data_IF_751039327825
#
_entry.id   IF_751039327825
#
_cell.length_a   1.000
_cell.length_b   1.000
_cell.length_c   1.000
_cell.angle_alpha   90.00
_cell.angle_beta   90.00
_cell.angle_gamma   90.00
#
_symmetry.space_group_name_H-M   'P 1'
#
loop_
_entity.id
_entity.type
_entity.pdbx_description
1 polymer ?
#
# COMPACT_ATOMS: atom_id res chain seq x y z
N UNK A 1 44.88 -31.04 -28.17
CA UNK A 1 44.27 -32.18 -29.05
C UNK A 1 42.50 -31.71 -28.69
N UNK A 2 41.94 -31.27 -30.19
CA UNK A 2 40.95 -30.97 -30.27
C UNK A 2 39.50 -31.52 -30.41
N UNK A 3 38.75 -30.91 -29.66
CA UNK A 3 37.36 -31.94 -30.07
C UNK A 3 36.10 -31.00 -30.17
N UNK A 4 36.43 -30.56 -31.48
CA UNK A 4 34.96 -29.81 -32.30
C UNK A 4 33.33 -30.82 -32.27
N UNK A 5 32.58 -30.12 -31.45
CA UNK A 5 31.40 -30.81 -31.64
C UNK A 5 30.07 -29.98 -32.26
N UNK A 6 29.75 -30.37 -33.64
CA UNK A 6 29.10 -29.25 -34.65
C UNK A 6 27.94 -29.64 -34.38
N UNK A 7 26.72 -29.37 -33.62
CA UNK A 7 25.31 -29.73 -33.51
C UNK A 7 24.67 -28.58 -34.73
N UNK A 8 24.31 -29.66 -35.64
CA UNK A 8 23.45 -28.99 -36.99
C UNK A 8 22.25 -29.11 -36.44
N UNK A 9 21.65 -27.75 -36.64
CA UNK A 9 20.44 -28.04 -36.39
C UNK A 9 19.48 -27.91 -37.57
N UNK A 10 18.77 -29.01 -37.90
CA UNK A 10 17.43 -29.42 -39.02
C UNK A 10 16.96 -28.08 -38.98
N UNK A 11 16.14 -27.11 -39.21
CA UNK A 11 15.01 -26.51 -39.61
C UNK A 11 14.25 -27.22 -40.65
N UNK A 12 13.13 -28.20 -40.08
CA UNK A 12 12.38 -28.82 -41.14
C UNK A 12 10.61 -28.56 -40.51
N UNK A 13 9.94 -27.42 -40.55
CA UNK A 13 8.71 -27.75 -40.16
C UNK A 13 7.81 -26.93 -40.87
N UNK A 14 7.09 -27.44 -41.90
CA UNK A 14 6.55 -26.38 -43.04
C UNK A 14 5.35 -26.03 -42.29
N UNK A 15 4.95 -24.28 -41.72
CA UNK A 15 3.88 -24.34 -41.31
C UNK A 15 2.80 -24.33 -42.13
N UNK A 16 1.57 -25.26 -42.19
CA UNK A 16 0.30 -25.44 -42.65
C UNK A 16 -0.74 -24.83 -41.78
N UNK A 17 -1.14 -23.14 -42.64
CA UNK A 17 -2.38 -22.80 -42.10
C UNK A 17 -3.92 -23.11 -42.49
N UNK A 18 -4.32 -23.26 -41.50
CA UNK A 18 -6.33 -23.78 -41.47
C UNK A 18 -6.29 -22.70 -42.50
N UNK A 19 -7.34 -23.28 -43.03
CA UNK A 19 -8.04 -21.94 -44.40
C UNK A 19 -9.17 -21.46 -43.86
N UNK A 20 -9.86 -21.33 -42.46
CA UNK A 20 -10.65 -20.53 -41.50
C UNK A 20 -10.07 -19.36 -41.55
N UNK A 21 -9.39 -18.64 -41.68
CA UNK A 21 -8.37 -17.43 -40.87
C UNK A 21 -9.09 -16.42 -42.22
N UNK A 22 -9.28 -16.77 -43.19
CA UNK A 22 -9.53 -15.70 -44.66
C UNK A 22 -11.10 -15.47 -44.33
N UNK A 23 -12.00 -16.08 -43.59
CA UNK A 23 -13.24 -15.45 -43.79
C UNK A 23 -13.70 -14.79 -42.32
N UNK A 24 -12.46 -14.53 -41.56
CA UNK A 24 -12.84 -13.72 -40.98
C UNK A 24 -12.62 -11.83 -41.06
N UNK A 25 -11.56 -12.03 -42.17
CA UNK A 25 -11.04 -10.49 -42.33
C UNK A 25 -11.98 -10.11 -43.37
N UNK A 26 -12.68 -11.38 -44.30
CA UNK A 26 -13.54 -10.60 -44.85
C UNK A 26 -14.63 -10.03 -44.48
N UNK A 27 -15.48 -10.19 -43.66
CA UNK A 27 -16.72 -9.44 -42.88
C UNK A 27 -16.30 -8.18 -41.83
N UNK A 28 -14.80 -8.01 -41.52
CA UNK A 28 -14.90 -6.53 -41.35
C UNK A 28 -15.05 -5.17 -42.19
N UNK A 29 -15.57 -5.66 -43.92
CA UNK A 29 -15.03 -4.74 -44.97
C UNK A 29 -16.50 -3.75 -44.96
N UNK A 30 -17.80 -4.84 -44.05
CA UNK A 30 -19.07 -4.67 -44.73
C UNK A 30 -19.77 -3.88 -43.44
N UNK A 31 -19.12 -3.25 -42.86
CA UNK A 31 -19.49 -2.14 -41.40
C UNK A 31 -19.54 -0.64 -42.32
N UNK A 32 -21.35 -0.24 -42.15
CA UNK A 32 -21.30 1.07 -42.89
C UNK A 32 -21.49 2.27 -41.94
N UNK A 33 -20.68 2.87 -42.17
CA UNK A 33 -20.17 4.24 -41.84
C UNK A 33 -21.47 4.91 -40.69
N UNK A 34 -21.21 4.36 -39.57
CA UNK A 34 -22.30 5.15 -38.79
C UNK A 34 -21.79 6.69 -38.36
N UNK A 35 -22.23 7.41 -39.33
CA UNK A 35 -22.37 8.63 -38.87
C UNK A 35 -22.38 9.14 -37.03
N UNK A 36 -21.14 9.92 -36.64
CA UNK A 36 -21.05 10.60 -35.68
C UNK A 36 -21.78 11.74 -35.40
N UNK A 37 -23.42 11.18 -34.61
CA UNK A 37 -23.77 12.55 -34.40
C UNK A 37 -23.47 13.05 -32.80
N UNK A 38 -22.46 14.26 -32.94
CA UNK A 38 -22.46 15.03 -31.87
C UNK A 38 -23.91 15.75 -30.95
N UNK A 39 -24.60 15.24 -29.97
CA UNK A 39 -25.14 15.67 -29.29
C UNK A 39 -24.27 16.08 -28.38
N UNK A 40 -24.27 17.76 -28.11
CA UNK A 40 -24.27 18.72 -27.23
C UNK A 40 -25.14 18.31 -26.00
N UNK A 41 -24.07 17.92 -25.26
CA UNK A 41 -24.51 17.95 -23.59
C UNK A 41 -25.01 19.00 -23.20
N UNK A 42 -26.08 19.97 -23.21
CA UNK A 42 -26.54 20.66 -22.12
C UNK A 42 -25.95 20.71 -20.66
N UNK A 43 -25.24 21.08 -19.72
CA UNK A 43 -25.36 20.88 -18.68
C UNK A 43 -26.61 21.58 -17.76
N UNK A 44 -27.26 20.62 -17.43
CA UNK A 44 -28.61 20.58 -16.41
C UNK A 44 -28.25 20.71 -14.98
N UNK A 45 -27.96 21.73 -14.61
CA UNK A 45 -27.72 21.94 -12.92
C UNK A 45 -28.98 21.38 -12.24
N UNK A 46 -29.31 20.33 -12.10
CA UNK A 46 -29.85 19.78 -10.91
C UNK A 46 -29.84 19.93 -9.68
N UNK A 47 -30.00 21.15 -9.16
CA UNK A 47 -29.90 21.49 -7.14
C UNK A 47 -30.84 20.23 -7.09
N UNK A 48 -30.20 19.05 -6.50
CA UNK A 48 -31.03 18.15 -5.34
C UNK A 48 -30.26 18.71 -3.91
N UNK A 49 -31.51 19.42 -3.25
CA UNK A 49 -31.51 19.76 -1.90
C UNK A 49 -31.18 18.51 -1.18
N UNK A 50 -29.90 18.46 -0.85
CA UNK A 50 -29.81 17.41 0.18
C UNK A 50 -30.07 18.77 1.55
N UNK A 51 -31.16 18.02 2.39
CA UNK A 51 -31.25 18.32 3.72
C UNK A 51 -30.17 18.10 4.24
N UNK A 52 -29.48 19.45 4.86
CA UNK A 52 -28.22 19.34 6.10
C UNK A 52 -28.69 18.61 7.51
N UNK A 53 -28.52 18.08 7.65
CA UNK A 53 -28.32 17.38 9.16
C UNK A 53 -26.60 18.38 9.37
N UNK A 54 -26.62 19.70 10.00
CA UNK A 54 -25.61 20.71 10.04
C UNK A 54 -24.97 19.53 11.38
N UNK A 55 -23.65 18.77 10.96
CA UNK A 55 -22.44 18.56 12.36
C UNK A 55 -22.04 20.01 12.39
N UNK A 56 -22.67 20.95 13.67
CA UNK A 56 -21.64 21.85 14.71
C UNK A 56 -20.82 21.32 15.05
N UNK A 57 -19.63 21.10 14.72
CA UNK A 57 -18.42 21.35 15.55
C UNK A 57 -18.27 22.57 16.73
N UNK A 58 -18.57 21.86 17.80
CA UNK A 58 -18.76 22.46 19.04
C UNK A 58 -17.29 23.21 19.02
N UNK A 59 -16.53 24.73 19.12
CA UNK A 59 -15.95 25.42 18.68
C UNK A 59 -15.70 25.66 20.45
N UNK A 60 -15.54 24.61 21.38
CA UNK A 60 -15.67 24.68 22.60
C UNK A 60 -13.75 23.72 23.05
N UNK A 61 -13.95 23.23 22.03
CA UNK A 61 -12.98 21.92 22.46
C UNK A 61 -11.38 22.40 22.13
N UNK A 62 -10.95 23.85 21.06
CA UNK A 62 -9.60 24.45 20.80
C UNK A 62 -8.90 24.96 21.68
N UNK A 63 -8.46 24.17 22.47
CA UNK A 63 -7.53 24.69 23.82
C UNK A 63 -6.84 25.41 23.24
N UNK A 64 -6.11 26.67 23.31
CA UNK A 64 -5.19 27.53 23.04
C UNK A 64 -3.72 26.71 23.12
N UNK A 65 -3.16 26.51 22.65
CA UNK A 65 -1.50 25.86 22.94
C UNK A 65 -0.94 27.26 22.90
N UNK A 66 -0.48 27.10 23.46
CA UNK A 66 1.30 28.68 23.96
C UNK A 66 2.05 27.85 23.15
N UNK A 67 2.89 28.50 22.40
CA UNK A 67 4.01 28.44 21.51
C UNK A 67 4.71 28.79 22.50
N UNK A 68 5.68 28.09 23.31
CA UNK A 68 6.93 28.11 24.18
C UNK A 68 8.11 27.86 22.96
N UNK A 69 8.68 29.08 22.51
CA UNK A 69 9.96 28.84 21.79
C UNK A 69 11.33 28.39 22.37
N UNK A 70 11.29 27.23 22.30
CA UNK A 70 12.46 26.80 22.87
C UNK A 70 13.30 25.94 22.16
N UNK A 71 14.11 26.19 21.24
CA UNK A 71 15.33 25.42 21.08
C UNK A 71 15.90 24.11 20.77
N UNK A 72 15.94 23.39 20.24
CA UNK A 72 16.54 22.25 19.93
C UNK A 72 15.97 20.55 20.59
N UNK A 73 14.95 19.93 19.96
CA UNK A 73 15.39 19.00 19.95
C UNK A 73 14.26 17.97 18.63
N UNK A 74 14.67 18.76 17.10
CA UNK A 74 13.43 17.92 15.98
C UNK A 74 13.59 16.18 15.71
N UNK A 75 13.86 15.35 17.10
CA UNK A 75 13.49 14.03 16.92
C UNK A 75 13.12 13.74 18.79
N UNK A 76 12.27 14.61 19.25
CA UNK A 76 11.78 14.30 20.54
C UNK A 76 10.52 13.82 20.18
N UNK A 77 11.10 12.42 20.65
CA UNK A 77 9.28 11.74 20.39
C UNK A 77 8.25 12.38 21.20
N UNK A 78 7.66 12.95 20.82
CA UNK A 78 6.04 13.01 20.61
C UNK A 78 5.55 12.34 21.27
N UNK A 79 4.80 11.92 22.46
CA UNK A 79 4.51 11.05 23.45
C UNK A 79 4.82 9.51 23.32
N UNK A 80 5.22 9.04 24.05
CA UNK A 80 5.40 7.63 24.48
C UNK A 80 3.65 7.21 23.83
N UNK A 81 3.59 6.63 22.39
CA UNK A 81 2.59 6.24 22.34
C UNK A 81 2.46 4.40 22.69
N UNK A 82 2.88 4.31 23.68
CA UNK A 82 3.20 2.79 24.28
C UNK A 82 1.87 1.82 24.42
N UNK A 83 1.05 2.96 24.04
CA UNK A 83 -0.66 1.40 23.31
C UNK A 83 -0.36 1.70 22.32
N UNK A 84 0.67 0.59 21.91
CA UNK A 84 0.44 -0.57 21.08
C UNK A 84 -0.81 -1.53 20.98
N UNK A 85 -0.88 -1.74 22.26
CA UNK A 85 -2.41 -2.35 23.25
C UNK A 85 -3.35 -2.08 23.19
N UNK A 86 -3.90 -1.18 22.20
CA UNK A 86 -5.06 -0.57 22.36
C UNK A 86 -6.06 -1.96 22.42
N UNK A 87 -6.63 -2.83 23.29
CA UNK A 87 -7.47 -4.12 23.05
C UNK A 87 -8.66 -3.68 22.36
N UNK A 88 -8.30 -4.61 21.21
CA UNK A 88 -9.72 -4.87 20.18
C UNK A 88 -10.85 -4.41 21.27
N UNK A 89 -11.94 -3.59 21.04
CA UNK A 89 -13.42 -3.41 21.86
C UNK A 89 -13.81 -4.65 21.53
N UNK A 90 -14.03 -5.36 22.78
CA UNK A 90 -14.80 -6.51 22.83
C UNK A 90 -15.91 -6.15 22.47
N UNK A 91 -17.43 -5.54 22.70
CA UNK A 91 -18.13 -4.79 22.69
C UNK A 91 -19.07 -4.31 21.25
N UNK A 92 -17.89 -3.79 20.56
CA UNK A 92 -19.29 -4.14 18.73
C UNK A 92 -18.88 -4.89 17.94
N UNK A 93 -21.29 -5.27 17.82
CA UNK A 93 -20.81 -6.42 16.73
C UNK A 93 -20.18 -6.42 15.42
N UNK A 94 -19.69 -6.94 15.16
CA UNK A 94 -18.92 -7.09 13.80
C UNK A 94 -19.59 -6.21 12.48
N UNK A 95 -20.87 -6.45 12.40
CA UNK A 95 -21.47 -5.50 11.45
C UNK A 95 -21.42 -4.06 11.61
N UNK A 96 -21.44 -3.46 12.66
CA UNK A 96 -21.21 -2.59 13.58
C UNK A 96 -20.06 -1.75 13.33
N UNK A 97 -19.07 -2.11 13.66
CA UNK A 97 -17.35 -2.11 13.44
C UNK A 97 -17.20 -1.98 11.53
N UNK A 98 -17.82 -2.65 11.18
CA UNK A 98 -17.82 -2.67 9.15
C UNK A 98 -18.34 -1.87 9.06
N UNK A 99 -19.67 -1.68 9.33
CA UNK A 99 -20.15 -0.19 8.49
C UNK A 99 -19.38 1.53 8.97
N UNK A 100 -18.97 1.40 10.73
CA UNK A 100 -17.77 2.62 11.02
C UNK A 100 -17.00 2.77 9.99
N UNK A 101 -15.96 1.34 10.14
CA UNK A 101 -14.88 1.39 9.13
C UNK A 101 -15.08 1.82 7.83
N UNK A 102 -16.41 1.58 7.30
CA UNK A 102 -16.40 1.69 6.02
C UNK A 102 -17.08 3.25 5.69
N UNK A 103 -17.90 3.65 6.54
CA UNK A 103 -18.34 5.77 6.70
C UNK A 103 -16.73 6.42 6.87
N UNK A 104 -15.56 5.84 7.99
CA UNK A 104 -14.39 6.40 7.91
C UNK A 104 -13.50 6.50 6.76
N UNK A 105 -13.39 5.12 5.85
CA UNK A 105 -12.72 4.54 4.73
C UNK A 105 -13.04 5.84 3.83
N UNK A 106 -14.15 6.17 3.73
CA UNK A 106 -14.84 7.35 2.18
C UNK A 106 -14.21 8.39 2.48
N UNK A 107 -13.84 8.91 4.17
CA UNK A 107 -13.67 10.09 4.35
C UNK A 107 -12.57 10.36 4.10
N UNK A 108 -12.00 9.47 4.73
CA UNK A 108 -9.98 9.34 5.15
C UNK A 108 -9.25 9.03 3.73
N UNK A 109 -9.65 7.79 4.03
CA UNK A 109 -8.56 7.14 2.89
C UNK A 109 -9.01 6.54 1.75
N UNK A 110 -10.28 6.66 0.78
CA UNK A 110 -10.36 6.39 -0.85
C UNK A 110 -9.60 7.07 -1.47
N UNK A 111 -9.55 8.27 -1.16
CA UNK A 111 -9.34 9.17 -2.40
C UNK A 111 -7.20 8.46 -2.44
N UNK A 112 -6.84 7.71 -1.75
CA UNK A 112 -5.51 7.22 -2.22
C UNK A 112 -5.89 5.59 -2.37
N UNK A 113 -6.22 4.96 -1.56
CA UNK A 113 -6.28 3.71 -1.63
C UNK A 113 -7.61 3.22 -2.68
N UNK A 114 -8.74 3.63 -3.13
CA UNK A 114 -9.66 3.15 -3.81
C UNK A 114 -10.94 2.84 -2.96
N UNK A 115 -11.95 2.74 -3.59
CA UNK A 115 -13.50 2.90 -3.30
C UNK A 115 -13.40 1.00 -2.63
N UNK A 116 -12.57 0.23 -3.90
CA UNK A 116 -12.14 -0.90 -3.05
C UNK A 116 -11.15 -1.71 -2.87
N UNK A 117 -10.37 -0.93 -2.13
CA UNK A 117 -9.54 -1.01 -1.23
C UNK A 117 -8.03 -1.26 -2.72
N UNK A 118 -8.17 -1.00 -4.00
CA UNK A 118 -7.29 -1.35 -5.55
C UNK A 118 -5.94 -0.81 -5.25
N UNK A 119 -5.72 0.18 -4.48
CA UNK A 119 -4.90 1.32 -4.34
C UNK A 119 -5.30 2.11 -5.24
N UNK A 120 -6.38 2.64 -6.19
CA UNK A 120 -5.97 2.86 -7.62
C UNK A 120 -7.16 4.37 -7.19
N UNK A 121 -7.51 5.07 -6.21
CA UNK A 121 -7.87 6.57 -5.80
C UNK A 121 -7.31 7.40 -6.46
N UNK A 122 -8.32 8.46 -6.80
CA UNK A 122 -8.02 9.58 -7.28
C UNK A 122 -6.86 10.55 -7.47
N UNK A 123 -6.60 10.03 -6.21
CA UNK A 123 -4.62 10.79 -5.82
C UNK A 123 -3.55 9.89 -5.98
N UNK A 124 -3.92 8.80 -6.74
CA UNK A 124 -2.97 7.54 -7.10
C UNK A 124 -1.70 8.21 -7.64
N UNK A 125 -2.45 8.83 -9.26
CA UNK A 125 -1.36 9.12 -10.26
C UNK A 125 -0.39 10.01 -9.89
N UNK A 126 -0.65 10.69 -8.89
CA UNK A 126 -0.08 11.65 -7.92
C UNK A 126 1.12 10.88 -6.30
N UNK A 127 1.02 9.84 -6.66
CA UNK A 127 1.84 9.60 -5.05
C UNK A 127 2.48 8.32 -5.46
N UNK A 128 3.92 8.16 -4.91
CA UNK A 128 4.96 7.31 -5.26
C UNK A 128 5.76 7.09 -3.66
N UNK A 129 5.68 5.91 -3.36
CA UNK A 129 5.44 4.72 -4.05
C UNK A 129 3.75 4.81 -3.89
N UNK A 130 2.94 3.87 -4.80
CA UNK A 130 1.41 3.95 -5.25
C UNK A 130 1.11 3.39 -4.01
N UNK A 131 -0.04 3.69 -3.54
CA UNK A 131 -1.17 3.15 -2.07
C UNK A 131 -1.15 1.69 -2.48
N UNK A 132 -1.08 1.10 -1.15
CA UNK A 132 -1.49 -0.62 -1.37
C UNK A 132 -2.51 -0.87 -1.59
N UNK A 133 -2.48 -2.18 -2.60
CA UNK A 133 -3.89 -2.71 -3.16
C UNK A 133 -3.83 -4.01 -2.01
N UNK A 134 -5.31 -3.89 -0.99
CA UNK A 134 -5.44 -4.44 -0.10
C UNK A 134 -6.27 -5.96 -0.61
N UNK A 135 -6.95 -5.80 -1.70
CA UNK A 135 -7.43 -7.05 -1.91
C UNK A 135 -6.63 -8.15 -2.13
N UNK A 136 -5.00 -8.07 -2.49
CA UNK A 136 -4.29 -8.89 -2.44
C UNK A 136 -3.71 -9.61 -1.27
N UNK A 137 -4.51 -9.30 0.32
CA UNK A 137 -3.72 -9.42 1.33
C UNK A 137 -2.28 -9.77 1.40
N UNK A 138 -1.79 -8.87 1.05
CA UNK A 138 -0.25 -9.05 0.67
C UNK A 138 0.06 -7.57 1.71
N UNK A 139 1.15 -7.24 2.48
CA UNK A 139 1.30 -6.39 3.73
C UNK A 139 3.04 -6.21 3.74
N UNK A 140 3.47 -4.63 3.66
CA UNK A 140 4.70 -4.88 3.22
C UNK A 140 5.20 -4.91 5.25
N UNK A 141 4.46 -4.25 5.58
CA UNK A 141 5.04 -4.36 7.38
C UNK A 141 4.61 -4.98 8.41
N UNK A 142 4.61 -6.14 8.26
CA UNK A 142 4.13 -7.10 9.35
C UNK A 142 5.38 -8.17 10.49
N UNK A 143 4.75 -8.38 11.28
CA UNK A 143 5.67 -8.67 12.15
C UNK A 143 5.75 -10.34 11.84
N UNK A 144 5.05 -11.11 11.03
CA UNK A 144 4.78 -11.66 10.28
C UNK A 144 5.69 -12.41 9.28
N UNK A 145 6.01 -13.72 9.17
CA UNK A 145 7.04 -14.31 8.05
C UNK A 145 6.26 -13.88 6.54
N UNK A 146 7.35 -13.82 5.62
CA UNK A 146 7.14 -13.61 3.92
C UNK A 146 5.78 -13.92 3.34
N UNK A 147 4.89 -14.22 2.41
CA UNK A 147 3.72 -14.53 2.34
C UNK A 147 2.61 -14.92 3.24
N UNK A 148 2.99 -14.34 4.68
CA UNK A 148 2.00 -14.90 5.58
C UNK A 148 1.32 -13.60 5.56
N UNK A 149 -0.72 -13.71 6.25
CA UNK A 149 -1.32 -12.79 7.05
C UNK A 149 0.07 -12.09 7.90
N UNK A 150 -0.32 -10.34 8.00
CA UNK A 150 -0.14 -9.44 9.23
C UNK A 150 -1.23 -9.78 10.19
N UNK A 151 -0.66 -9.50 11.12
CA UNK A 151 -1.52 -9.55 12.46
C UNK A 151 -2.90 -8.27 12.63
N UNK A 152 -3.47 -8.00 13.40
CA UNK A 152 -3.99 -7.08 13.18
C UNK A 152 -3.12 -5.48 14.31
N UNK A 153 -2.55 -5.99 14.90
CA UNK A 153 -1.13 -4.91 15.35
C UNK A 153 -0.49 -4.21 14.51
N UNK A 154 -0.10 -4.85 13.33
CA UNK A 154 0.85 -4.61 12.65
C UNK A 154 -0.09 -3.55 11.67
N UNK A 155 -1.58 -3.82 11.24
CA UNK A 155 -2.42 -2.86 10.80
C UNK A 155 -2.67 -1.88 11.29
N UNK A 156 -3.02 -1.94 12.64
CA UNK A 156 -2.99 -0.68 13.06
C UNK A 156 -2.01 0.24 13.53
N UNK A 157 -0.73 -0.26 13.83
CA UNK A 157 0.51 0.59 14.03
C UNK A 157 0.84 1.63 12.41
N UNK A 158 0.24 0.78 11.34
CA UNK A 158 0.67 1.02 10.35
C UNK A 158 -0.45 2.42 9.83
N UNK A 159 -1.17 2.36 10.19
CA UNK A 159 -2.34 3.16 10.37
C UNK A 159 -2.24 4.55 11.30
N UNK A 160 -1.86 4.39 12.51
CA UNK A 160 -1.62 4.92 13.46
C UNK A 160 -0.25 5.71 13.09
N UNK A 161 0.88 5.21 12.75
CA UNK A 161 2.16 6.38 12.26
C UNK A 161 2.17 6.59 11.38
N UNK A 162 1.70 6.05 10.39
CA UNK A 162 1.78 6.11 8.63
C UNK A 162 2.93 5.43 8.50
N UNK A 163 3.59 5.57 7.19
CA UNK A 163 4.97 5.09 6.64
C UNK A 163 5.74 6.23 6.43
N UNK A 164 6.76 6.12 7.20
CA UNK A 164 7.43 7.62 6.84
C UNK A 164 8.54 7.60 5.50
N UNK A 165 8.67 8.14 4.85
CA UNK A 165 9.24 8.67 3.02
C UNK A 165 8.11 7.79 2.36
N UNK A 166 6.96 8.05 2.88
CA UNK A 166 5.56 7.99 1.16
C UNK A 166 4.79 8.48 2.18
N UNK A 167 3.40 8.91 1.40
CA UNK A 167 2.27 9.63 1.23
C UNK A 167 1.28 9.35 2.27
N UNK A 168 1.44 8.51 2.88
CA UNK A 168 0.57 7.45 3.80
C UNK A 168 0.74 8.32 4.67
N UNK A 169 0.31 9.13 5.82
CA UNK A 169 0.34 9.72 6.73
C UNK A 169 -0.06 9.27 8.23
N UNK A 170 0.34 9.73 9.05
CA UNK A 170 -0.22 9.41 10.54
C UNK A 170 -1.54 9.71 10.93
N UNK A 171 -2.42 8.56 11.25
CA UNK A 171 -3.45 8.90 11.31
C UNK A 171 -3.82 9.05 13.08
N UNK A 172 -2.71 8.88 14.25
CA UNK A 172 -3.52 8.42 15.02
C UNK A 172 -3.60 9.34 15.98
N UNK A 173 -3.33 10.85 15.47
CA UNK A 173 -3.92 11.99 16.01
C UNK A 173 -5.46 12.37 15.97
N UNK A 174 -5.84 11.37 14.71
CA UNK A 174 -7.53 12.03 14.06
C UNK A 174 -7.94 10.76 14.09
N UNK A 175 -7.69 9.69 14.80
CA UNK A 175 -8.44 8.21 15.06
C UNK A 175 -8.79 8.05 16.36
N UNK A 176 -9.95 7.81 16.90
CA UNK A 176 -9.76 7.07 18.35
C UNK A 176 -8.86 5.70 18.04
N UNK A 177 -9.00 4.87 18.82
CA UNK A 177 -8.49 3.12 19.30
C UNK A 177 -9.63 2.47 18.12
N UNK A 178 -11.00 3.33 18.56
CA UNK A 178 -12.15 2.66 18.27
C UNK A 178 -12.42 2.74 16.13
N UNK A 179 -12.11 3.56 16.03
CA UNK A 179 -11.99 4.11 14.61
C UNK A 179 -10.91 3.17 14.22
N UNK A 180 -9.90 2.97 14.16
CA UNK A 180 -8.70 2.29 14.13
C UNK A 180 -8.96 0.64 13.70
N UNK A 181 -9.64 0.46 14.62
CA UNK A 181 -9.98 -1.19 14.73
C UNK A 181 -11.11 -1.20 14.07
N UNK A 182 -11.97 -0.24 13.65
CA UNK A 182 -13.65 -0.25 12.72
C UNK A 182 -12.77 -0.28 11.57
N UNK A 183 -11.43 0.20 10.98
CA UNK A 183 -10.62 0.49 9.91
C UNK A 183 -10.07 -0.73 9.60
N UNK A 184 -9.66 -1.64 10.42
CA UNK A 184 -8.82 -2.45 10.34
C UNK A 184 -9.55 -3.49 9.75
N UNK A 185 -11.31 -3.76 10.77
CA UNK A 185 -11.90 -4.72 9.84
C UNK A 185 -12.54 -4.53 8.65
N UNK A 186 -12.64 -3.13 8.18
CA UNK A 186 -13.04 -3.44 7.04
C UNK A 186 -11.75 -3.61 5.69
N UNK A 187 -10.65 -3.32 6.17
CA UNK A 187 -9.57 -3.06 5.39
C UNK A 187 -9.09 -5.30 5.26
N UNK A 188 -9.42 -5.89 6.00
CA UNK A 188 -9.38 -7.27 6.24
C UNK A 188 -10.56 -7.88 5.22
N UNK A 189 -11.73 -7.53 5.24
CA UNK A 189 -12.53 -7.21 4.18
C UNK A 189 -12.77 -7.37 2.93
N UNK A 190 -11.85 -6.56 2.56
CA UNK A 190 -11.15 -6.34 1.29
C UNK A 190 -10.43 -7.20 0.55
N UNK A 191 -9.77 -8.46 1.18
CA UNK A 191 -9.16 -9.29 0.87
C UNK A 191 -10.14 -10.98 1.31
N UNK A 192 -10.33 -11.83 0.20
CA UNK A 192 -10.85 -13.06 0.78
C UNK A 192 -9.65 -13.62 1.57
N UNK A 193 -8.07 -14.03 1.82
CA UNK A 193 -7.26 -14.34 2.44
C UNK A 193 -7.59 -14.20 3.72
N UNK A 194 -8.05 -13.53 4.31
CA UNK A 194 -8.11 -13.10 5.67
C UNK A 194 -9.55 -13.98 6.59
N UNK A 195 -10.07 -14.54 5.52
CA UNK A 195 -11.24 -15.51 5.93
C UNK A 195 -11.03 -16.87 6.06
N UNK A 196 -9.74 -16.88 4.81
CA UNK A 196 -9.49 -18.25 4.42
C UNK A 196 -7.97 -19.21 4.65
N UNK A 197 -7.13 -17.79 5.59
CA UNK A 197 -6.20 -18.27 5.91
C UNK A 197 -6.02 -18.06 7.09
N UNK A 198 -5.25 -18.71 8.43
CA UNK A 198 -5.12 -17.60 9.85
C UNK A 198 -4.05 -16.84 9.47
N UNK A 199 -3.81 -15.55 10.61
CA UNK A 199 -2.61 -14.64 10.44
C UNK A 199 -1.60 -15.55 11.41
N UNK A 200 0.08 -14.63 10.38
CA UNK A 200 0.96 -15.36 11.07
C UNK A 200 1.36 -15.69 11.73
N UNK A 201 2.47 -16.66 12.52
CA UNK A 201 3.01 -16.42 13.92
C UNK A 201 3.69 -15.55 13.88
N UNK A 202 3.55 -15.15 15.12
CA UNK A 202 5.11 -13.22 15.45
C UNK A 202 6.38 -14.23 14.83
N UNK A 203 6.96 -13.32 14.90
CA UNK A 203 8.74 -13.48 14.12
C UNK A 203 9.23 -13.06 15.90
N UNK A 204 10.05 -13.83 16.48
CA UNK A 204 10.91 -13.70 17.72
C UNK A 204 11.85 -12.37 16.63
N UNK A 205 12.07 -11.67 17.60
CA UNK A 205 13.75 -10.82 16.88
C UNK A 205 13.99 -11.04 18.69
N UNK A 206 15.50 -11.47 18.64
CA UNK A 206 16.36 -11.95 19.41
C UNK A 206 16.77 -9.91 20.18
N UNK A 207 17.25 -9.83 21.21
CA UNK A 207 17.85 -8.84 21.33
C UNK A 207 18.99 -8.58 20.50
N UNK A 208 19.58 -7.59 20.13
CA UNK A 208 20.77 -7.13 19.40
C UNK A 208 21.52 -7.97 20.16
N UNK A 209 22.83 -8.41 19.58
CA UNK A 209 24.03 -8.25 20.18
C UNK A 209 24.90 -6.93 20.24
N UNK A 210 25.30 -6.54 21.49
CA UNK A 210 26.53 -5.84 21.83
C UNK A 210 27.28 -5.84 20.26
N UNK A 211 27.54 -4.08 20.19
CA UNK A 211 28.36 -3.57 19.40
C UNK A 211 30.03 -3.43 19.23
N UNK A 212 30.62 -4.40 18.72
CA UNK A 212 31.68 -4.37 18.92
C UNK A 212 32.69 -3.95 17.75
N UNK A 213 33.95 -3.55 17.85
CA UNK A 213 34.59 -3.51 16.48
C UNK A 213 34.86 -4.59 15.44
N UNK A 214 34.94 -5.99 16.43
CA UNK A 214 34.90 -7.43 15.25
C UNK A 214 33.29 -7.40 14.45
N UNK A 215 32.28 -6.79 15.29
CA UNK A 215 30.98 -7.48 15.12
C UNK A 215 30.81 -6.14 13.65
N UNK A 216 31.42 -4.54 13.65
CA UNK A 216 31.57 -4.33 12.64
C UNK A 216 31.93 -4.41 11.64
N UNK A 217 33.31 -4.85 11.52
CA UNK A 217 33.83 -5.61 10.57
C UNK A 217 33.35 -6.84 9.84
N UNK A 218 32.55 -7.58 10.48
CA UNK A 218 31.90 -8.90 9.83
C UNK A 218 30.54 -8.03 9.03
N UNK A 219 29.92 -6.96 9.39
CA UNK A 219 28.76 -6.06 9.05
C UNK A 219 28.97 -5.89 7.37
N UNK A 220 30.68 -5.21 7.69
CA UNK A 220 30.99 -4.52 6.11
C UNK A 220 30.89 -5.92 5.59
N UNK A 221 31.87 -6.72 6.18
CA UNK A 221 32.07 -7.90 4.88
C UNK A 221 31.13 -8.46 4.28
N UNK A 222 29.75 -8.28 5.27
CA UNK A 222 28.71 -8.94 4.92
C UNK A 222 28.00 -7.89 3.38
N UNK A 223 27.72 -6.77 3.96
CA UNK A 223 27.57 -5.67 2.96
C UNK A 223 27.90 -5.97 1.69
N UNK A 224 29.26 -5.98 1.49
CA UNK A 224 29.99 -6.13 0.14
C UNK A 224 29.63 -7.41 -0.20
N UNK A 225 29.73 -8.78 0.50
CA UNK A 225 29.63 -9.75 0.10
C UNK A 225 28.03 -10.04 -0.43
N UNK A 226 26.91 -9.46 -0.25
CA UNK A 226 26.02 -9.47 -0.88
C UNK A 226 25.34 -8.26 -1.66
N UNK A 227 26.18 -7.69 -2.17
CA UNK A 227 26.87 -6.53 -2.99
C UNK A 227 25.44 -5.19 -2.56
N UNK A 228 25.06 -5.21 -1.17
CA UNK A 228 23.89 -4.07 -0.49
C UNK A 228 24.64 -2.86 -1.21
N UNK A 229 26.08 -2.31 -1.45
CA UNK A 229 27.08 -1.82 -1.98
C UNK A 229 26.49 -0.78 -3.33
N UNK A 230 25.88 -2.31 -4.00
CA UNK A 230 25.58 -1.70 -5.44
C UNK A 230 23.93 -0.57 -5.48
N UNK A 231 23.04 -0.61 -4.48
CA UNK A 231 22.04 0.49 -4.52
C UNK A 231 22.82 1.10 -3.64
N UNK A 232 23.10 0.90 -2.45
CA UNK A 232 23.49 1.67 -0.86
C UNK A 232 24.42 2.99 -1.07
N UNK A 233 25.26 2.07 -2.09
CA UNK A 233 26.31 3.20 -2.50
C UNK A 233 27.51 2.92 -1.25
N UNK A 234 28.72 2.92 -1.41
CA UNK A 234 29.65 2.23 -0.51
C UNK A 234 30.45 3.16 0.98
N UNK A 235 29.46 4.32 0.72
CA UNK A 235 29.38 5.42 1.72
C UNK A 235 27.86 5.78 2.11
N UNK A 236 27.24 4.75 1.85
CA UNK A 236 25.98 4.64 2.47
C UNK A 236 24.67 5.47 2.35
N UNK A 237 24.82 6.39 0.92
CA UNK A 237 24.51 7.72 0.67
C UNK A 237 23.51 7.08 -0.31
N UNK A 238 22.70 5.92 -0.84
CA UNK A 238 21.81 5.99 -2.13
C UNK A 238 22.71 5.96 -2.86
N UNK A 239 24.08 6.21 -3.26
CA UNK A 239 24.71 6.46 -4.58
C UNK A 239 24.89 5.35 -5.07
N UNK A 240 24.50 4.23 -5.03
CA UNK A 240 25.36 2.87 -5.64
C UNK A 240 25.03 2.79 -6.86
N UNK A 241 25.70 2.14 -7.96
CA UNK A 241 25.96 1.84 -9.38
C UNK A 241 24.48 1.55 -10.46
N UNK A 242 23.65 1.21 -9.03
CA UNK A 242 22.05 0.73 -9.31
C UNK A 242 21.26 1.53 -9.14
N UNK A 243 21.47 3.05 -8.25
CA UNK A 243 20.48 3.25 -7.62
C UNK A 243 19.69 4.47 -8.68
N UNK A 244 20.43 4.35 -9.69
CA UNK A 244 19.19 5.85 -10.87
C UNK A 244 18.91 4.69 -11.89
N UNK A 245 18.71 3.04 -11.62
CA UNK A 245 17.84 2.35 -12.05
C UNK A 245 16.23 1.81 -11.28
N UNK A 246 16.43 2.83 -9.94
CA UNK A 246 15.34 2.49 -9.20
C UNK A 246 14.53 3.59 -8.78
N UNK A 247 15.13 4.58 -9.61
CA UNK A 247 13.90 5.88 -9.87
C UNK A 247 13.06 5.49 -11.21
#
# INVERSE_FOLDING_TARGET
MELFCKTRIKLNRSISFPTHTLAVLLLLLLIPNYALSQSGHEHHSDKASLSGSEYRVDEKTMGHHHHDDGDGDLFRTRGSHSDLGAKKPEAMQEEGLLARGRNIYLHMCVFCHGKDGNGGGTATDYLYPWPRDFRMGIFKFRSTPTDTLPRDEDLYRTIIKGVPGTSMPAWGDALSAQDTWALINLIKNFSPRFSKEPQGEKITINEPPQVTPQLIAKGKALFTKHKCDACHGQSLRGDGRLAESLL
#
